data_IF_946117562431
#
_entry.id   IF_946117562431
#
_cell.length_a   1.000
_cell.length_b   1.000
_cell.length_c   1.000
_cell.angle_alpha   90.00
_cell.angle_beta   90.00
_cell.angle_gamma   90.00
#
_symmetry.space_group_name_H-M   'P 1'
#
loop_
_entity.id
_entity.type
_entity.pdbx_description
1 polymer ?
#
# COMPACT_ATOMS: atom_id res chain seq x y z
N UNK A 1 39.17 -3.91 74.02
CA UNK A 1 39.39 -4.47 72.91
C UNK A 1 38.26 -4.67 72.43
N UNK A 2 37.47 -3.69 71.39
CA UNK A 2 36.19 -3.66 70.68
C UNK A 2 36.26 -4.07 69.30
N UNK A 3 36.14 -5.35 69.09
CA UNK A 3 35.89 -5.52 67.40
C UNK A 3 35.05 -4.93 66.66
N UNK A 4 35.11 -4.30 65.61
CA UNK A 4 33.90 -3.74 64.83
C UNK A 4 33.76 -4.77 64.08
N UNK A 5 32.20 -4.72 63.39
CA UNK A 5 31.96 -6.08 62.63
C UNK A 5 31.61 -5.02 61.28
N UNK A 6 32.18 -5.09 60.42
CA UNK A 6 31.68 -4.74 59.16
C UNK A 6 30.60 -5.24 58.35
N UNK A 7 29.27 -4.43 58.10
CA UNK A 7 28.39 -4.97 57.22
C UNK A 7 28.79 -5.03 55.74
N UNK A 8 28.99 -5.75 54.93
CA UNK A 8 28.93 -5.77 53.71
C UNK A 8 27.73 -5.97 53.16
N UNK A 9 26.67 -4.62 52.54
CA UNK A 9 25.70 -4.83 51.86
C UNK A 9 26.35 -4.72 50.68
N UNK A 10 25.15 -6.32 50.03
CA UNK A 10 25.64 -6.74 48.57
C UNK A 10 24.17 -5.91 47.97
N UNK A 11 24.63 -5.30 47.13
CA UNK A 11 23.74 -4.88 46.02
C UNK A 11 23.33 -5.67 45.04
N UNK A 12 22.23 -6.41 44.78
CA UNK A 12 21.26 -7.06 43.91
C UNK A 12 21.93 -6.03 42.17
N UNK A 13 22.53 -6.41 41.91
CA UNK A 13 22.30 -5.31 40.44
C UNK A 13 20.58 -6.02 39.37
N UNK A 14 19.86 -5.84 39.70
CA UNK A 14 19.03 -5.70 38.58
C UNK A 14 19.35 -5.47 37.26
N UNK A 15 19.50 -6.31 36.21
CA UNK A 15 20.15 -6.66 34.91
C UNK A 15 18.59 -6.93 34.85
N UNK A 16 18.21 -5.49 33.90
CA UNK A 16 17.10 -5.44 33.25
C UNK A 16 17.34 -5.89 32.16
N UNK A 17 16.88 -7.33 31.08
CA UNK A 17 17.19 -7.95 30.06
C UNK A 17 15.62 -6.75 29.70
N UNK A 18 16.78 -5.90 28.84
CA UNK A 18 15.64 -4.91 27.77
C UNK A 18 15.58 -5.79 26.39
N UNK A 19 14.70 -6.80 26.21
CA UNK A 19 14.40 -7.48 25.15
C UNK A 19 14.34 -6.38 24.03
N UNK A 20 15.32 -5.94 23.19
CA UNK A 20 14.98 -5.09 21.77
C UNK A 20 14.38 -6.05 20.86
N UNK A 21 13.36 -6.20 21.27
CA UNK A 21 12.01 -6.58 19.91
C UNK A 21 12.16 -5.93 18.47
N UNK A 22 13.30 -5.54 18.12
CA UNK A 22 13.82 -5.43 16.49
C UNK A 22 12.26 -6.01 15.97
N UNK A 23 11.27 -5.23 15.67
CA UNK A 23 10.66 -6.47 14.90
C UNK A 23 10.62 -5.49 13.49
N UNK A 24 10.78 -7.09 12.57
CA UNK A 24 11.75 -6.97 11.28
C UNK A 24 10.40 -6.24 10.69
N UNK A 25 10.79 -4.85 9.56
CA UNK A 25 9.95 -4.40 9.31
C UNK A 25 10.34 -4.59 7.55
N UNK A 26 8.69 -4.91 7.40
CA UNK A 26 9.57 -5.35 5.27
C UNK A 26 9.50 -4.07 4.61
N UNK A 27 10.43 -3.69 3.77
CA UNK A 27 10.16 -2.71 2.56
C UNK A 27 9.03 -2.42 2.03
N UNK A 28 8.35 -1.45 1.02
CA UNK A 28 7.59 -1.18 0.40
C UNK A 28 7.08 -2.58 -0.42
N UNK A 29 7.95 -2.96 -1.47
CA UNK A 29 8.31 -4.17 -2.09
C UNK A 29 9.03 -5.31 -1.85
N UNK A 30 8.63 -6.58 -1.60
CA UNK A 30 9.04 -7.63 -1.21
C UNK A 30 8.80 -8.92 -2.49
N UNK A 31 10.42 -8.61 -2.76
CA UNK A 31 11.16 -9.46 -4.12
C UNK A 31 10.47 -11.27 -4.12
N UNK A 32 10.83 -12.48 -5.14
CA UNK A 32 9.97 -13.74 -4.60
C UNK A 32 11.06 -14.15 -3.87
N UNK A 33 12.17 -13.61 -3.54
CA UNK A 33 13.43 -14.36 -2.94
C UNK A 33 13.14 -14.49 -1.21
N UNK A 34 12.86 -12.99 -1.34
CA UNK A 34 12.84 -12.85 0.23
C UNK A 34 11.50 -13.20 0.49
N UNK A 35 10.30 -12.90 -0.07
CA UNK A 35 9.01 -13.75 0.58
C UNK A 35 9.17 -15.73 0.30
N UNK A 36 9.85 -15.98 -0.50
CA UNK A 36 10.49 -17.35 -0.09
C UNK A 36 10.53 -17.74 1.28
N UNK A 37 11.63 -16.49 1.26
CA UNK A 37 12.36 -17.06 2.81
C UNK A 37 11.65 -17.05 4.11
N UNK A 38 10.88 -15.78 3.73
CA UNK A 38 9.83 -15.19 5.39
C UNK A 38 9.03 -16.48 5.07
N UNK A 39 8.15 -17.49 4.02
CA UNK A 39 7.72 -18.17 4.33
C UNK A 39 7.97 -19.43 4.20
N UNK A 40 9.15 -20.03 4.78
CA UNK A 40 9.93 -21.19 4.66
C UNK A 40 10.32 -20.90 6.62
N UNK A 41 10.70 -19.68 6.80
CA UNK A 41 10.52 -19.73 8.55
C UNK A 41 9.50 -19.42 9.08
N UNK A 42 8.31 -19.21 8.29
CA UNK A 42 6.76 -19.07 8.79
C UNK A 42 6.55 -17.40 9.82
N UNK A 43 6.78 -16.50 8.55
CA UNK A 43 7.05 -15.30 9.53
C UNK A 43 6.27 -14.36 8.93
N UNK A 44 5.48 -14.56 7.83
CA UNK A 44 4.85 -13.60 7.17
C UNK A 44 3.64 -13.91 6.86
N UNK A 45 2.39 -13.70 6.97
CA UNK A 45 1.04 -13.84 6.44
C UNK A 45 1.35 -13.47 5.00
N UNK A 46 0.81 -14.35 4.40
CA UNK A 46 1.20 -14.18 2.41
C UNK A 46 -0.48 -13.80 2.09
N UNK A 47 -1.14 -12.56 1.53
CA UNK A 47 -3.04 -11.91 1.01
C UNK A 47 -2.73 -12.12 -0.73
N UNK A 48 -3.83 -13.04 -0.97
CA UNK A 48 -3.79 -13.20 -2.47
C UNK A 48 -5.46 -12.27 -2.79
N UNK A 49 -4.98 -11.31 -3.19
CA UNK A 49 -6.89 -10.36 -3.47
C UNK A 49 -7.24 -10.61 -5.14
N UNK A 50 -6.66 -11.88 -5.69
CA UNK A 50 -7.78 -12.13 -6.51
C UNK A 50 -8.80 -12.81 -6.70
N UNK A 51 -9.82 -12.50 -7.26
CA UNK A 51 -11.02 -14.18 -7.19
C UNK A 51 -11.08 -14.99 -6.20
N UNK A 52 -12.12 -15.72 -5.52
CA UNK A 52 -11.80 -17.15 -4.67
C UNK A 52 -11.56 -17.73 -5.57
N UNK A 53 -12.18 -17.95 -6.70
CA UNK A 53 -11.96 -19.22 -7.56
C UNK A 53 -10.14 -19.05 -8.88
N UNK A 54 -9.88 -18.06 -8.66
CA UNK A 54 -8.60 -18.44 -8.96
C UNK A 54 -7.67 -18.51 -7.81
N UNK A 55 -7.64 -17.83 -6.84
CA UNK A 55 -6.74 -18.64 -5.41
C UNK A 55 -7.04 -20.26 -5.27
N UNK A 56 -8.68 -20.74 -5.35
CA UNK A 56 -8.93 -22.16 -5.09
C UNK A 56 -8.03 -23.01 -6.29
N UNK A 57 -7.09 -22.47 -7.72
CA UNK A 57 -7.18 -23.12 -8.50
C UNK A 57 -5.50 -23.09 -8.72
N UNK A 58 -5.01 -22.17 -7.60
CA UNK A 58 -3.63 -22.14 -7.66
C UNK A 58 -2.88 -20.82 -7.16
N UNK A 59 -2.30 -20.52 -6.23
CA UNK A 59 -1.45 -19.41 -5.32
C UNK A 59 -0.42 -19.56 -4.59
N UNK A 60 0.69 -18.68 -4.46
CA UNK A 60 1.97 -18.70 -4.31
C UNK A 60 1.61 -19.47 -2.59
N UNK A 61 2.48 -20.18 -2.14
CA UNK A 61 2.38 -21.10 -0.92
C UNK A 61 2.24 -20.21 0.95
N UNK A 62 1.06 -21.06 1.17
CA UNK A 62 0.65 -20.14 2.37
C UNK A 62 0.32 -19.13 2.35
N UNK A 63 -0.61 -18.82 1.20
CA UNK A 63 -1.39 -17.26 0.83
C UNK A 63 -2.82 -17.81 1.45
N UNK A 64 -3.12 -16.82 2.15
CA UNK A 64 -5.02 -16.48 2.33
C UNK A 64 -5.66 -15.91 1.48
N UNK A 65 -6.60 -16.24 1.12
CA UNK A 65 -7.99 -15.72 0.11
C UNK A 65 -8.33 -14.40 0.71
N UNK A 66 -8.14 -12.98 0.35
CA UNK A 66 -8.98 -12.09 0.59
C UNK A 66 -9.67 -11.10 -0.97
N UNK A 67 -10.50 -11.94 -1.50
CA UNK A 67 -11.07 -11.12 -3.18
C UNK A 67 -11.29 -9.62 -2.75
N UNK A 68 -10.57 -8.86 -3.34
CA UNK A 68 -11.24 -7.40 -3.73
C UNK A 68 -12.28 -7.27 -3.44
N UNK A 69 -13.27 -7.45 -3.68
CA UNK A 69 -15.18 -7.34 -3.52
C UNK A 69 -14.87 -7.25 -1.96
N UNK A 70 -14.85 -8.56 -1.41
CA UNK A 70 -14.76 -8.75 0.28
C UNK A 70 -14.56 -7.65 1.08
N UNK A 71 -13.23 -7.14 1.03
CA UNK A 71 -12.69 -6.05 1.01
C UNK A 71 -13.89 -4.85 1.13
N UNK A 72 -13.93 -4.60 -0.02
CA UNK A 72 -14.74 -3.38 -1.03
C UNK A 72 -16.35 -3.20 0.59
N UNK A 73 -16.70 -4.38 0.33
CA UNK A 73 -18.47 -4.74 1.09
C UNK A 73 -17.97 -4.59 2.83
N UNK A 74 -16.55 -4.75 3.09
CA UNK A 74 -16.30 -4.09 4.47
C UNK A 74 -15.79 -2.75 4.49
N UNK A 75 -15.68 -2.07 3.83
CA UNK A 75 -14.61 -0.87 4.22
C UNK A 75 -14.50 0.31 4.54
N UNK A 76 -14.77 -0.16 6.13
CA UNK A 76 -14.85 0.40 7.13
C UNK A 76 -13.61 0.19 8.07
N UNK A 77 -12.83 1.34 9.07
CA UNK A 77 -12.29 0.92 9.87
C UNK A 77 -12.21 -0.42 10.75
N UNK A 78 -13.59 -0.55 11.59
CA UNK A 78 -13.75 -1.60 12.03
C UNK A 78 -14.11 -3.20 11.58
N UNK A 79 -14.69 -2.97 10.17
CA UNK A 79 -15.14 -4.25 8.86
C UNK A 79 -13.30 -4.43 8.71
N UNK A 80 -12.36 -3.49 8.31
CA UNK A 80 -11.49 -4.27 8.26
C UNK A 80 -10.22 -4.91 9.05
N UNK A 81 -10.45 -4.17 10.38
CA UNK A 81 -10.24 -5.07 11.28
C UNK A 81 -10.58 -6.42 12.16
N UNK A 82 -11.57 -6.65 11.32
CA UNK A 82 -12.20 -7.97 11.69
C UNK A 82 -11.79 -9.13 10.32
N UNK A 83 -11.41 -8.17 9.38
CA UNK A 83 -10.61 -9.17 8.02
C UNK A 83 -9.11 -9.19 8.51
N UNK A 84 -8.40 -8.40 9.05
CA UNK A 84 -7.42 -8.77 9.96
C UNK A 84 -7.53 -9.86 10.92
N UNK A 85 -8.08 -9.82 11.76
CA UNK A 85 -8.52 -10.92 12.46
C UNK A 85 -8.98 -12.37 12.24
N UNK A 86 -9.80 -12.28 10.94
CA UNK A 86 -10.17 -13.45 10.44
C UNK A 86 -9.25 -14.41 9.48
N UNK A 87 -7.89 -13.35 9.20
CA UNK A 87 -6.87 -13.80 8.38
C UNK A 87 -6.03 -14.32 9.28
N UNK A 88 -6.06 -14.33 10.83
CA UNK A 88 -4.82 -14.40 11.51
C UNK A 88 -3.90 -13.61 12.06
N UNK A 89 -3.84 -12.05 11.14
CA UNK A 89 -3.19 -11.34 11.35
C UNK A 89 -3.13 -10.55 12.90
N UNK A 90 -2.06 -10.82 13.36
CA UNK A 90 -1.32 -9.83 14.41
C UNK A 90 -1.13 -8.59 14.24
N UNK A 91 -0.89 -7.73 15.56
CA UNK A 91 0.17 -6.88 15.75
C UNK A 91 1.29 -6.65 14.98
N UNK A 92 1.78 -5.68 13.90
CA UNK A 92 3.25 -5.72 13.49
C UNK A 92 3.61 -7.23 12.78
N UNK A 93 3.00 -7.79 12.66
CA UNK A 93 3.21 -9.30 11.46
C UNK A 93 3.24 -8.91 10.44
N UNK A 94 4.49 -9.27 9.95
CA UNK A 94 4.72 -9.10 8.62
C UNK A 94 3.78 -9.37 7.39
N UNK A 95 2.95 -8.69 6.25
CA UNK A 95 2.53 -9.24 5.50
C UNK A 95 2.36 -8.85 4.22
N UNK A 96 2.68 -10.14 3.38
CA UNK A 96 2.75 -9.46 1.86
C UNK A 96 1.85 -10.04 1.00
N UNK A 97 1.69 -8.95 0.40
CA UNK A 97 -0.55 -8.84 -0.63
C UNK A 97 0.37 -8.66 -2.15
N UNK A 98 -0.37 -9.90 -2.73
CA UNK A 98 -0.23 -9.59 -4.28
C UNK A 98 -2.04 -10.01 -4.79
N UNK A 99 -1.34 -9.79 -6.39
CA UNK A 99 -2.55 -9.58 -7.10
C UNK A 99 -2.36 -10.25 -8.93
N UNK A 100 -2.65 -10.39 -9.48
CA UNK A 100 -2.60 -10.63 -10.94
C UNK A 100 -3.10 -9.45 -11.72
N UNK A 101 -3.24 -8.04 -11.39
CA UNK A 101 -4.04 -7.29 -11.85
C UNK A 101 -2.80 -5.74 -12.04
N UNK A 102 -1.65 -6.09 -12.06
CA UNK A 102 -0.59 -5.39 -12.10
C UNK A 102 -0.31 -4.73 -10.78
N UNK A 103 -0.53 -5.08 -9.65
CA UNK A 103 -0.17 -5.03 -8.17
C UNK A 103 -1.48 -3.58 -7.82
N UNK A 104 -2.27 -3.48 -8.50
CA UNK A 104 -3.18 -2.41 -8.51
C UNK A 104 -4.45 -2.55 -7.13
N UNK A 105 -4.88 -4.00 -7.48
CA UNK A 105 -5.99 -4.37 -6.28
C UNK A 105 -4.86 -4.79 -4.78
N UNK A 106 -3.58 -5.24 -4.92
CA UNK A 106 -3.06 -5.10 -3.94
C UNK A 106 -2.39 -4.22 -3.10
N UNK A 107 -2.07 -2.74 -3.52
CA UNK A 107 -1.74 -1.52 -3.52
C UNK A 107 -2.98 -1.08 -2.64
N UNK A 108 -4.61 -1.32 -2.93
CA UNK A 108 -5.52 -0.64 -2.31
C UNK A 108 -5.69 -1.59 -0.99
N UNK A 109 -5.59 -2.77 -0.97
CA UNK A 109 -5.76 -3.49 0.16
C UNK A 109 -4.45 -3.21 1.67
N UNK A 110 -3.06 -3.06 0.97
CA UNK A 110 -1.76 -2.57 1.49
C UNK A 110 -2.13 -1.20 2.20
N UNK A 111 -2.63 -0.14 1.20
CA UNK A 111 -2.93 0.86 1.82
C UNK A 111 -4.35 0.69 3.03
N UNK A 112 -5.43 -0.25 2.78
CA UNK A 112 -6.12 0.04 3.62
C UNK A 112 -5.74 -0.48 5.46
N UNK A 113 -5.27 -1.52 4.83
CA UNK A 113 -4.40 -1.80 5.66
C UNK A 113 -3.99 -1.32 7.12
N UNK A 114 -2.86 -0.24 5.87
CA UNK A 114 -2.26 0.72 7.11
C UNK A 114 -2.61 1.89 7.56
N UNK A 115 -4.01 2.21 6.78
CA UNK A 115 -5.19 2.64 7.09
C UNK A 115 -5.93 2.51 8.28
N UNK A 116 -5.87 1.31 9.03
CA UNK A 116 -6.35 1.15 10.32
C UNK A 116 -5.28 0.30 11.13
N UNK A 117 -4.18 1.14 10.74
CA UNK A 117 -2.66 0.55 11.94
C UNK A 117 -1.76 -0.23 11.68
N UNK A 118 -2.07 -1.16 11.07
CA UNK A 118 -1.31 -2.26 10.40
C UNK A 118 -0.26 -1.94 9.16
N UNK A 119 0.93 -1.89 9.85
CA UNK A 119 2.12 -0.79 9.08
C UNK A 119 2.82 -1.52 8.03
N UNK A 120 3.08 -2.80 9.03
CA UNK A 120 3.86 -4.13 8.22
C UNK A 120 3.47 -4.67 7.07
N UNK A 121 3.21 -4.04 5.69
CA UNK A 121 3.02 -4.56 5.17
C UNK A 121 3.89 -4.00 3.77
N UNK A 122 4.03 -5.05 2.54
CA UNK A 122 4.92 -4.92 1.27
C UNK A 122 3.32 -5.57 0.47
N UNK A 123 3.78 -4.65 -1.03
CA UNK A 123 3.48 -6.05 -2.09
C UNK A 123 4.28 -6.77 -2.48
N UNK A 124 4.32 -7.78 -3.19
CA UNK A 124 4.89 -8.56 -4.08
C UNK A 124 5.40 -7.66 -5.44
N UNK A 125 6.74 -8.22 -5.40
CA UNK A 125 7.19 -7.09 -7.00
C UNK A 125 6.35 -7.44 -8.24
N UNK A 126 5.95 -8.75 -8.19
CA UNK A 126 5.49 -9.45 -9.66
C UNK A 126 4.04 -9.89 -9.53
N UNK A 127 2.98 -9.76 -10.30
CA UNK A 127 1.88 -10.53 -10.86
C UNK A 127 2.05 -12.27 -10.09
N UNK A 128 1.10 -12.78 -10.01
CA UNK A 128 0.91 -14.28 -9.79
C UNK A 128 1.36 -14.71 -11.25
N UNK A 129 0.82 -14.16 -12.04
CA UNK A 129 0.97 -14.96 -13.67
C UNK A 129 2.50 -15.01 -13.56
N UNK A 130 3.09 -13.41 -13.34
CA UNK A 130 4.89 -13.38 -13.32
C UNK A 130 5.67 -14.64 -12.40
N UNK A 131 4.90 -14.98 -11.12
CA UNK A 131 5.37 -16.09 -10.35
C UNK A 131 5.35 -16.89 -10.99
N UNK A 132 4.47 -17.64 -11.23
CA UNK A 132 4.28 -18.64 -12.33
C UNK A 132 5.25 -19.17 -13.44
N UNK A 133 5.25 -17.86 -13.95
CA UNK A 133 5.72 -18.03 -15.72
C UNK A 133 7.46 -18.43 -15.20
N UNK A 134 8.16 -17.42 -13.88
CA UNK A 134 9.00 -17.77 -13.47
C UNK A 134 9.53 -19.41 -12.98
N UNK A 135 8.34 -20.24 -12.95
CA UNK A 135 8.52 -21.41 -12.31
C UNK A 135 8.76 -21.56 -11.00
N UNK A 136 8.67 -20.52 -10.54
CA UNK A 136 8.27 -20.65 -8.84
C UNK A 136 7.22 -21.57 -8.34
N UNK A 137 7.24 -21.94 -7.09
CA UNK A 137 6.23 -22.98 -6.15
C UNK A 137 5.13 -21.94 -6.05
N UNK A 138 4.27 -23.12 -6.09
CA UNK A 138 2.66 -22.82 -6.35
C UNK A 138 1.80 -23.90 -5.30
N UNK A 139 0.52 -23.54 -4.18
CA UNK A 139 0.26 -24.62 -4.10
C UNK A 139 -1.47 -24.58 -4.42
N UNK A 140 -2.33 -25.39 -3.98
CA UNK A 140 -3.67 -25.79 -4.42
C UNK A 140 -4.35 -25.88 -2.88
N UNK A 141 -4.15 -25.84 -1.92
CA UNK A 141 -4.54 -26.20 -0.40
C UNK A 141 -4.67 -24.77 -0.08
N UNK A 142 -6.54 -25.00 0.54
CA UNK A 142 -7.21 -23.93 1.11
C UNK A 142 -6.40 -23.54 2.50
N UNK A 143 -5.80 -22.17 2.16
CA UNK A 143 -5.35 -22.26 4.02
C UNK A 143 -6.27 -21.40 4.89
N UNK A 144 -6.13 -21.31 6.10
CA UNK A 144 -7.09 -21.40 7.15
C UNK A 144 -5.94 -21.01 8.17
N UNK A 145 -6.31 -19.83 8.92
CA UNK A 145 -5.62 -19.57 10.50
C UNK A 145 -6.31 -19.33 11.35
N UNK A 146 -6.04 -19.45 12.78
CA UNK A 146 -6.92 -19.50 13.59
C UNK A 146 -7.50 -17.42 13.58
N UNK A 147 -8.53 -17.12 14.15
CA UNK A 147 -8.82 -15.71 14.39
C UNK A 147 -7.81 -14.81 15.34
N UNK A 148 -7.13 -13.94 14.98
CA UNK A 148 -5.97 -13.43 15.75
C UNK A 148 -6.99 -12.11 16.67
N UNK A 149 -6.11 -11.66 17.48
CA UNK A 149 -6.27 -10.48 17.78
C UNK A 149 -5.70 -9.35 16.83
N UNK A 150 -6.09 -7.74 16.78
CA UNK A 150 -5.58 -6.74 16.25
C UNK A 150 -6.22 -5.54 16.58
N UNK A 151 -5.28 -4.51 17.10
CA UNK A 151 -5.95 -3.29 17.25
C UNK A 151 -6.12 -2.58 16.53
N UNK A 152 -7.31 -1.52 16.42
CA UNK A 152 -7.18 -0.42 15.90
C UNK A 152 -6.96 0.78 16.01
N UNK A 153 -6.16 0.96 15.15
CA UNK A 153 -5.33 2.66 15.15
C UNK A 153 -5.06 3.32 13.98
N UNK A 154 -6.40 3.98 13.47
CA UNK A 154 -6.48 4.61 12.18
C UNK A 154 -5.69 6.16 12.48
N UNK A 155 -5.09 5.25 10.73
CA UNK A 155 -3.77 6.88 10.83
C UNK A 155 -4.16 7.58 9.43
N UNK A 156 -4.71 8.67 10.25
CA UNK A 156 -5.43 9.77 8.98
C UNK A 156 -4.22 10.42 8.28
N UNK A 157 -2.96 10.21 8.59
CA UNK A 157 -2.25 11.00 7.98
C UNK A 157 -2.20 10.99 6.76
N UNK A 158 -2.24 9.45 5.79
CA UNK A 158 -2.55 8.94 4.74
C UNK A 158 -3.59 9.17 3.99
N UNK A 159 -4.56 9.57 4.53
CA UNK A 159 -5.93 9.04 4.15
C UNK A 159 -6.14 10.92 3.28
N UNK A 160 -7.10 11.08 2.45
CA UNK A 160 -7.62 12.73 2.15
C UNK A 160 -9.07 12.19 1.76
N UNK A 161 -10.08 13.14 2.13
CA UNK A 161 -11.26 12.89 1.95
C UNK A 161 -11.81 13.87 0.90
N UNK A 162 -12.97 14.39 -0.34
CA UNK A 162 -13.55 15.36 -0.77
C UNK A 162 -13.40 16.52 -0.10
N UNK A 163 -13.28 16.71 0.85
CA UNK A 163 -13.31 18.06 1.35
C UNK A 163 -11.94 18.68 1.69
N UNK A 164 -10.83 17.64 2.04
CA UNK A 164 -9.44 17.66 1.93
C UNK A 164 -8.96 18.22 0.56
N UNK A 165 -9.30 17.59 -0.12
CA UNK A 165 -8.69 17.53 -2.12
C UNK A 165 -9.35 19.03 -2.04
N UNK A 166 -10.34 19.55 -1.61
CA UNK A 166 -11.42 20.72 -1.90
C UNK A 166 -9.83 21.60 -1.71
N UNK A 167 -9.79 21.93 -0.25
CA UNK A 167 -9.19 22.56 0.37
C UNK A 167 -7.61 22.60 -0.03
N UNK A 168 -6.97 21.74 -0.49
CA UNK A 168 -5.59 21.49 -0.83
C UNK A 168 -5.37 22.40 -2.53
N UNK A 169 -6.54 22.72 -3.08
CA UNK A 169 -6.01 23.49 -3.73
C UNK A 169 -5.63 25.16 -3.78
N UNK A 170 -5.98 25.19 -2.51
CA UNK A 170 -5.11 26.66 -1.93
C UNK A 170 -4.02 27.08 -1.35
N UNK A 171 -3.15 25.48 -1.80
CA UNK A 171 -2.17 25.31 -0.77
C UNK A 171 -0.79 24.92 -2.09
N UNK A 172 -0.12 25.80 -2.64
CA UNK A 172 0.47 25.80 -3.78
C UNK A 172 1.77 23.84 -3.51
N UNK A 173 1.81 24.16 -1.90
CA UNK A 173 2.71 22.72 -1.69
C UNK A 173 1.99 21.37 -2.01
N UNK A 174 0.78 21.36 -2.13
CA UNK A 174 0.13 20.35 -1.92
C UNK A 174 -0.28 19.74 -3.54
N UNK A 175 -0.16 18.62 -3.91
CA UNK A 175 -0.05 18.47 -5.45
C UNK A 175 -1.05 17.31 -5.78
N UNK A 176 -2.51 17.30 -6.35
CA UNK A 176 -3.05 16.49 -6.80
C UNK A 176 -2.50 15.90 -7.67
N UNK A 177 -2.63 14.14 -8.27
CA UNK A 177 -1.66 13.34 -8.89
C UNK A 177 -3.22 12.39 -9.15
N UNK A 178 -3.65 12.45 -10.86
CA UNK A 178 -4.49 11.69 -10.98
C UNK A 178 -3.59 10.38 -12.24
N UNK A 179 -3.95 9.23 -11.01
CA UNK A 179 -3.51 7.65 -11.65
C UNK A 179 -3.84 7.31 -12.92
N UNK A 180 -5.33 8.09 -12.97
CA UNK A 180 -5.89 7.45 -14.80
C UNK A 180 -5.13 7.58 -15.82
N UNK A 181 -5.52 6.89 -16.87
CA UNK A 181 -4.79 6.58 -17.85
C UNK A 181 -5.00 8.32 -18.78
N UNK A 182 -4.32 8.81 -19.79
CA UNK A 182 -4.14 10.08 -20.23
C UNK A 182 -5.62 10.66 -20.60
N UNK A 183 -5.95 10.04 -21.33
CA UNK A 183 -7.53 10.05 -22.23
C UNK A 183 -8.69 10.50 -21.32
N UNK A 184 -8.40 9.89 -20.27
CA UNK A 184 -9.23 9.69 -18.94
C UNK A 184 -8.96 11.11 -18.34
N UNK A 185 -7.97 11.82 -17.76
CA UNK A 185 -7.31 12.66 -17.42
C UNK A 185 -7.76 13.72 -18.38
N UNK A 186 -7.46 13.94 -19.69
CA UNK A 186 -7.84 15.37 -20.73
C UNK A 186 -9.20 15.09 -20.64
N UNK A 187 -9.90 13.98 -20.56
CA UNK A 187 -11.69 14.44 -20.88
C UNK A 187 -12.10 14.82 -19.52
N UNK A 188 -12.35 14.29 -18.50
CA UNK A 188 -12.02 15.47 -17.07
C UNK A 188 -10.96 15.02 -16.22
N UNK A 189 -11.31 15.53 -15.02
CA UNK A 189 -10.28 15.75 -14.20
C UNK A 189 -10.56 16.96 -12.90
N UNK A 190 -9.76 16.53 -11.89
CA UNK A 190 -10.19 17.30 -10.77
C UNK A 190 -9.27 18.71 -10.98
N UNK A 191 -9.48 19.93 -10.79
CA UNK A 191 -8.95 21.08 -11.57
C UNK A 191 -7.66 21.35 -10.77
N UNK A 192 -6.63 21.84 -11.54
CA UNK A 192 -5.36 21.78 -10.81
C UNK A 192 -4.85 20.33 -10.48
N UNK A 193 -4.96 18.97 -11.26
CA UNK A 193 -4.15 18.35 -10.97
C UNK A 193 -3.58 17.96 -11.78
N UNK A 194 -2.33 16.86 -11.47
CA UNK A 194 -1.33 16.57 -12.56
C UNK A 194 -1.71 15.33 -12.84
N UNK A 195 -1.18 14.58 -14.02
CA UNK A 195 -1.52 13.30 -14.60
C UNK A 195 -0.25 12.73 -14.43
N UNK A 196 0.23 11.27 -14.11
CA UNK A 196 0.71 10.01 -13.99
C UNK A 196 0.29 9.15 -13.88
N UNK A 197 0.34 8.59 -15.40
CA UNK A 197 -0.69 7.45 -15.24
C UNK A 197 -0.04 5.96 -15.26
N UNK A 198 -0.96 5.33 -14.46
CA UNK A 198 -0.75 3.98 -14.03
C UNK A 198 0.63 3.33 -14.56
N UNK A 199 -0.06 3.43 -16.22
CA UNK A 199 0.99 2.64 -17.27
C UNK A 199 2.72 3.11 -17.18
N UNK A 200 2.53 4.45 -16.75
CA UNK A 200 4.27 4.71 -16.11
C UNK A 200 4.97 4.45 -15.30
N UNK A 201 4.27 3.55 -14.00
CA UNK A 201 4.57 3.10 -12.90
C UNK A 201 5.15 1.92 -12.65
N UNK A 202 4.52 1.04 -13.68
CA UNK A 202 4.91 -0.31 -14.16
C UNK A 202 6.13 -0.82 -14.36
N UNK A 203 6.47 -1.57 -14.89
CA UNK A 203 7.76 -1.50 -15.61
C UNK A 203 7.76 -3.42 -15.77
N UNK A 204 8.46 -4.21 -17.44
CA UNK A 204 8.63 -5.17 -17.69
C UNK A 204 8.57 -5.90 -16.18
N UNK A 205 7.36 -6.78 -16.05
CA UNK A 205 6.86 -8.08 -15.03
C UNK A 205 7.43 -7.48 -13.46
N UNK A 206 7.59 -6.70 -13.10
CA UNK A 206 7.64 -5.55 -12.10
C UNK A 206 6.70 -4.95 -12.07
N UNK A 207 5.47 -5.16 -10.94
CA UNK A 207 4.71 -4.19 -10.17
C UNK A 207 4.80 -2.36 -10.23
N UNK A 208 6.24 -2.26 -10.07
CA UNK A 208 6.68 -0.67 -9.59
C UNK A 208 7.76 -0.78 -10.64
N UNK A 209 7.99 0.80 -11.23
CA UNK A 209 9.97 0.85 -11.29
C UNK A 209 10.51 0.85 -10.35
N UNK A 210 11.86 1.30 -10.28
CA UNK A 210 12.95 1.18 -9.42
C UNK A 210 12.36 2.99 -9.06
N UNK A 211 12.80 3.46 -7.87
CA UNK A 211 12.89 4.19 -7.10
C UNK A 211 13.17 5.49 -7.87
N UNK A 212 14.60 5.32 -8.56
CA UNK A 212 14.85 6.76 -9.16
C UNK A 212 14.20 7.38 -10.59
N UNK A 213 13.51 5.76 -11.23
CA UNK A 213 12.84 5.93 -12.60
C UNK A 213 11.65 6.75 -12.23
N UNK A 214 10.73 6.53 -11.06
CA UNK A 214 9.71 7.33 -10.31
C UNK A 214 9.96 8.34 -9.91
N UNK A 215 10.94 8.72 -9.56
CA UNK A 215 11.64 10.32 -8.75
C UNK A 215 11.51 11.52 -10.01
N UNK A 216 12.57 10.32 -11.54
CA UNK A 216 12.77 11.50 -12.65
C UNK A 216 11.35 11.67 -13.50
N UNK A 217 10.19 10.43 -12.78
CA UNK A 217 8.99 10.98 -13.56
C UNK A 217 8.30 12.29 -13.33
N UNK A 218 8.48 12.22 -11.92
CA UNK A 218 7.65 13.41 -10.66
C UNK A 218 8.14 14.69 -10.84
N UNK A 219 9.57 15.00 -10.88
CA UNK A 219 10.88 15.56 -11.38
C UNK A 219 10.38 16.66 -12.49
N UNK A 220 10.61 15.86 -13.27
CA UNK A 220 9.66 16.46 -14.83
C UNK A 220 8.42 17.03 -14.73
N UNK A 221 7.83 16.20 -14.29
CA UNK A 221 6.64 17.42 -13.96
C UNK A 221 6.22 17.86 -13.06
N UNK A 222 7.60 18.87 -12.49
CA UNK A 222 7.39 20.15 -11.49
C UNK A 222 6.88 19.58 -10.36
N UNK A 223 7.01 18.40 -10.25
CA UNK A 223 6.14 17.29 -8.85
C UNK A 223 7.75 17.08 -7.73
N UNK A 224 7.89 18.20 -6.51
CA UNK A 224 9.04 17.74 -5.66
C UNK A 224 8.85 16.67 -4.60
N UNK A 225 10.10 15.75 -4.52
CA UNK A 225 9.56 15.07 -3.37
C UNK A 225 9.24 15.70 -1.79
N UNK A 226 9.65 16.70 -1.64
CA UNK A 226 9.32 17.76 -0.41
C UNK A 226 7.73 18.09 -0.14
N UNK A 227 7.33 18.09 -1.23
CA UNK A 227 5.63 18.39 -1.72
C UNK A 227 4.85 17.05 -0.82
N UNK A 228 3.35 17.63 -0.40
CA UNK A 228 2.45 16.91 -0.03
C UNK A 228 1.98 16.23 -1.20
N UNK A 229 1.61 15.11 -1.67
CA UNK A 229 1.17 14.58 -2.90
C UNK A 229 0.03 14.06 -2.35
N UNK A 230 -1.17 14.40 -3.07
CA UNK A 230 -2.89 13.60 -3.16
C UNK A 230 -3.49 12.52 -3.86
N UNK A 231 -3.12 11.82 -4.09
CA UNK A 231 -3.40 10.71 -5.19
C UNK A 231 -4.61 10.24 -5.65
N UNK A 232 -5.36 10.32 -6.57
CA UNK A 232 -7.36 9.84 -6.58
C UNK A 232 -6.76 9.23 -8.28
N UNK A 233 -8.13 8.59 -8.72
CA UNK A 233 -7.95 7.30 -9.63
C UNK A 233 -9.68 8.11 -10.34
N UNK A 234 -9.82 6.69 -10.68
CA UNK A 234 -11.68 6.89 -11.29
C UNK A 234 -12.52 6.67 -9.96
N UNK A 235 -12.39 5.70 -8.94
CA UNK A 235 -13.52 5.18 -8.41
C UNK A 235 -12.45 4.70 -6.93
N UNK A 236 -12.06 3.52 -7.13
CA UNK A 236 -12.28 2.61 -5.32
C UNK A 236 -10.46 2.35 -5.08
N UNK A 237 -9.61 3.53 -5.40
CA UNK A 237 -8.08 4.04 -4.90
C UNK A 237 -7.20 2.56 -5.57
N UNK A 238 -7.60 1.66 -6.58
CA UNK A 238 -6.51 0.87 -7.24
C UNK A 238 -5.83 1.58 -7.86
N UNK A 239 -5.42 2.18 -8.82
CA UNK A 239 -4.61 2.65 -9.66
C UNK A 239 -3.90 4.01 -8.66
N UNK A 240 -4.46 4.83 -7.91
CA UNK A 240 -4.03 5.28 -7.05
C UNK A 240 -3.34 5.18 -6.01
N UNK A 241 -3.57 3.75 -5.58
CA UNK A 241 -3.39 2.98 -4.32
C UNK A 241 -1.72 2.72 -4.93
N UNK A 242 -1.97 2.37 -6.20
CA UNK A 242 -0.65 1.86 -6.76
C UNK A 242 0.65 3.52 -6.99
N UNK A 243 0.29 4.23 -7.45
CA UNK A 243 0.66 5.68 -7.47
C UNK A 243 1.06 6.10 -5.92
N UNK A 244 0.73 5.65 -5.00
CA UNK A 244 0.95 6.27 -3.40
C UNK A 244 1.90 5.68 -3.59
N UNK A 245 2.55 4.19 -3.53
CA UNK A 245 3.85 2.67 -3.33
C UNK A 245 4.57 3.42 -3.88
N UNK A 246 4.18 3.97 -5.32
CA UNK A 246 5.61 4.31 -6.56
C UNK A 246 5.92 5.94 -5.63
N UNK A 247 5.51 6.62 -5.06
CA UNK A 247 5.60 7.95 -4.72
C UNK A 247 6.30 7.66 -3.61
N UNK A 248 6.19 6.76 -2.52
CA UNK A 248 7.06 6.33 -1.12
C UNK A 248 8.25 5.82 -1.70
N UNK A 249 8.08 5.00 -2.56
CA UNK A 249 9.07 4.17 -2.82
C UNK A 249 9.99 5.35 -3.62
N UNK A 250 10.04 6.14 -4.26
CA UNK A 250 10.64 7.61 -4.55
C UNK A 250 10.95 8.43 -3.71
N UNK A 251 10.81 8.31 -2.25
CA UNK A 251 10.93 9.03 -1.03
C UNK A 251 9.90 10.20 -1.28
N UNK A 252 8.93 10.37 -1.54
CA UNK A 252 8.17 11.37 -1.33
C UNK A 252 7.57 10.96 0.10
N UNK A 253 7.60 12.19 1.40
CA UNK A 253 7.54 12.01 2.55
C UNK A 253 6.18 11.88 2.96
N UNK A 254 4.97 12.83 2.17
CA UNK A 254 3.98 12.83 2.70
C UNK A 254 3.06 12.89 1.72
N UNK A 255 2.63 11.59 1.36
CA UNK A 255 1.61 10.49 0.46
C UNK A 255 -0.16 10.48 1.21
N UNK A 256 -1.04 11.28 0.52
CA UNK A 256 -2.13 10.79 0.68
C UNK A 256 -2.81 9.88 -0.42
N UNK A 257 -3.76 9.32 -0.01
CA UNK A 257 -4.74 8.71 -0.80
C UNK A 257 -6.60 9.24 -0.95
N UNK A 258 -6.68 9.92 -1.57
CA UNK A 258 -8.34 9.77 -1.94
C UNK A 258 -9.05 8.65 -2.88
N UNK A 259 -9.27 7.77 -1.70
CA UNK A 259 -9.22 6.93 -2.19
C UNK A 259 -11.31 6.39 -2.60
N UNK A 260 -11.91 7.02 -2.39
CA UNK A 260 -13.14 7.18 -2.77
C UNK A 260 -13.21 7.94 -4.45
N UNK A 261 -12.10 8.90 -4.97
CA UNK A 261 -11.50 9.17 -6.19
C UNK A 261 -11.99 10.01 -7.45
N UNK A 262 -12.28 10.51 -8.19
CA UNK A 262 -13.19 11.07 -8.92
C UNK A 262 -14.48 10.55 -9.03
N UNK A 263 -14.95 9.61 -8.89
CA UNK A 263 -16.24 9.22 -8.78
C UNK A 263 -17.41 10.10 -7.84
N UNK A 264 -16.77 9.87 -6.86
CA UNK A 264 -17.49 10.32 -5.36
C UNK A 264 -17.24 12.18 -5.86
N UNK A 265 -16.15 12.40 -6.41
CA UNK A 265 -15.89 14.58 -6.28
C UNK A 265 -16.97 14.74 -7.27
N UNK A 266 -17.53 13.70 -8.53
CA UNK A 266 -18.01 14.09 -9.49
C UNK A 266 -19.60 13.97 -8.77
N UNK A 267 -20.25 12.96 -8.01
CA UNK A 267 -21.41 12.47 -7.08
C UNK A 267 -21.59 14.04 -6.26
N UNK A 268 -20.59 14.89 -5.48
CA UNK A 268 -20.58 15.63 -4.98
C UNK A 268 -20.80 16.97 -5.66
N UNK A 269 -20.96 16.69 -7.33
CA UNK A 269 -21.28 18.19 -7.86
C UNK A 269 -19.54 19.37 -7.92
N UNK A 270 -18.67 18.52 -7.92
CA UNK A 270 -17.46 19.56 -7.47
C UNK A 270 -16.99 20.43 -8.83
N UNK A 271 -16.05 20.83 -8.70
CA UNK A 271 -15.98 21.41 -10.22
C UNK A 271 -14.56 20.44 -10.79
N UNK A 272 -14.76 20.42 -12.37
CA UNK A 272 -13.84 19.66 -13.22
C UNK A 272 -13.18 20.14 -13.94
N UNK A 273 -12.23 19.98 -14.61
CA UNK A 273 -11.74 20.51 -15.66
C UNK A 273 -11.60 19.62 -16.85
N UNK A 274 -11.52 20.26 -18.23
CA UNK A 274 -11.80 19.45 -19.29
C UNK A 274 -10.29 20.01 -20.60
N UNK A 275 -10.12 19.20 -21.43
CA UNK A 275 -8.66 20.03 -22.02
C UNK A 275 -10.15 19.76 -23.43
N UNK A 276 -10.50 21.08 -23.71
CA UNK A 276 -11.44 20.54 -24.74
C UNK A 276 -11.23 20.06 -26.46
N UNK A 277 -9.40 20.45 -26.73
CA UNK A 277 -8.60 20.25 -27.73
C UNK A 277 -8.05 19.14 -27.51
N UNK A 278 -8.07 18.14 -26.69
CA UNK A 278 -7.24 17.03 -26.64
C UNK A 278 -7.59 16.21 -27.87
N UNK A 279 -6.34 15.76 -27.91
CA UNK A 279 -6.75 14.57 -29.26
C UNK A 279 -5.57 13.44 -29.02
N UNK A 280 -5.61 12.68 -30.17
CA UNK A 280 -4.89 11.74 -30.07
C UNK A 280 -3.25 11.91 -30.42
N UNK A 281 -2.65 13.03 -30.73
CA UNK A 281 -1.15 13.41 -30.27
C UNK A 281 -1.40 14.06 -29.19
N UNK A 282 -2.05 14.20 -28.37
CA UNK A 282 -1.40 14.37 -26.69
C UNK A 282 -1.71 13.68 -25.75
N UNK A 283 -1.67 12.12 -26.33
CA UNK A 283 -0.99 11.46 -25.67
C UNK A 283 0.19 10.42 -26.02
N UNK A 284 0.73 11.05 -27.09
CA UNK A 284 2.23 10.87 -27.57
C UNK A 284 3.40 11.96 -27.06
N UNK A 285 2.96 12.79 -26.71
CA UNK A 285 3.71 13.66 -26.17
C UNK A 285 4.45 13.86 -24.59
N UNK A 286 4.54 12.44 -24.35
CA UNK A 286 4.74 12.17 -22.90
C UNK A 286 6.51 11.49 -23.38
#
# INVERSE_FOLDING_TARGET
MKKKKENISKTKKNESNGENNNHFQLPIICNADSLRTLIRKKTVRVVDVRKAEDYQQEHVPTAVSLPFGDLLEKDTPVGIIDILRDLGIVDKMPVVIYDDTFGALAARVAWTFQYVGHTNTALLQMTFSHWKNQGLETEKKINTFPKSQHSLNVNHNIHADASYVENAKEHPDKILVDARERLNFLTEHIPGAKNIPYTMIGSNGNILRNAEEVKRFIENRGISTDSEIITYCGSVGTLSGLAYYALKLAGVKNVKLYSKSFREWKSLGKPKEEFKDANYWDLSAE
#
